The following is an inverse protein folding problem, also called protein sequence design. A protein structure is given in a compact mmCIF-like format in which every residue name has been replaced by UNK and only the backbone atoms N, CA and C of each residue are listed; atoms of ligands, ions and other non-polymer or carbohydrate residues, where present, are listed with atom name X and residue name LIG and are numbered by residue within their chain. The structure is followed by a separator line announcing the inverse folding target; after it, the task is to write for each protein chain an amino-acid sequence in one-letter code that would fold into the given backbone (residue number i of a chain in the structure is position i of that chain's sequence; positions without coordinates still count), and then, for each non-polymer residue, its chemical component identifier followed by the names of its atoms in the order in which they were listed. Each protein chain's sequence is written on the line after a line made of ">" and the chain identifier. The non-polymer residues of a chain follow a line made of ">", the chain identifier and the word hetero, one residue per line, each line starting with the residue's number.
data_IF_761461483625
#
_entry.id   IF_761461483625
#
_cell.length_a   1.000
_cell.length_b   1.000
_cell.length_c   1.000
_cell.angle_alpha   90.00
_cell.angle_beta   90.00
_cell.angle_gamma   90.00
#
_symmetry.space_group_name_H-M   'P 1'
#
loop_
_entity.id
_entity.type
_entity.pdbx_description
1 polymer ?
#
# COMPACT_ATOMS: atom_id res chain seq x y z
N UNK A 1 13.39 0.41 -15.13
CA UNK A 1 12.74 0.35 -13.87
C UNK A 1 13.18 0.24 -12.22
N UNK A 2 13.89 -0.91 -12.49
CA UNK A 2 14.57 -1.64 -11.17
C UNK A 2 15.52 -0.65 -10.30
N UNK A 3 16.70 0.06 -10.85
CA UNK A 3 17.31 0.98 -10.27
C UNK A 3 16.67 2.42 -9.89
N UNK A 4 15.26 2.60 -10.29
CA UNK A 4 14.46 3.56 -9.73
C UNK A 4 13.81 3.57 -8.72
N UNK A 5 13.30 1.74 -8.31
CA UNK A 5 12.74 0.86 -7.33
C UNK A 5 13.38 1.10 -6.53
N UNK A 6 15.26 0.84 -6.42
CA UNK A 6 16.09 0.58 -5.73
C UNK A 6 16.38 2.32 -4.87
N UNK A 7 16.39 3.24 -5.54
CA UNK A 7 16.73 4.71 -5.31
C UNK A 7 15.39 5.06 -4.48
N UNK A 8 14.11 5.34 -4.81
CA UNK A 8 12.58 5.17 -4.30
C UNK A 8 13.10 4.57 -2.42
N UNK A 9 13.14 3.79 -2.64
CA UNK A 9 13.05 2.77 -0.90
C UNK A 9 13.95 3.15 0.01
N UNK A 10 14.98 3.89 -0.76
CA UNK A 10 15.68 4.67 0.43
C UNK A 10 15.27 6.17 0.81
N UNK A 11 14.08 6.56 0.32
CA UNK A 11 13.38 8.17 0.60
C UNK A 11 12.43 8.02 1.45
N UNK A 12 11.62 9.02 2.07
CA UNK A 12 10.69 9.35 2.87
C UNK A 12 9.46 8.22 2.34
N UNK A 13 9.44 8.16 3.66
CA UNK A 13 8.25 7.13 3.38
C UNK A 13 6.97 7.81 3.99
N UNK A 14 5.54 7.46 3.47
CA UNK A 14 4.25 7.70 4.10
C UNK A 14 3.49 6.44 3.69
N UNK A 15 2.53 6.61 4.90
CA UNK A 15 1.72 5.39 4.54
C UNK A 15 -0.09 5.35 4.88
N UNK A 16 -0.28 4.60 3.91
CA UNK A 16 -2.12 4.65 4.22
C UNK A 16 -2.12 3.24 4.82
N UNK A 17 -2.78 3.88 6.53
CA UNK A 17 -2.77 3.01 7.61
C UNK A 17 -4.24 3.27 8.42
N UNK A 18 -4.10 1.63 8.36
CA UNK A 18 -5.46 1.28 9.30
C UNK A 18 -5.84 2.20 10.58
N UNK A 19 -4.72 2.42 11.47
CA UNK A 19 -4.86 3.86 12.85
C UNK A 19 -4.63 4.87 11.92
N UNK A 20 -4.59 5.77 12.56
CA UNK A 20 -4.51 7.36 12.68
C UNK A 20 -2.83 7.78 12.90
N UNK A 21 -2.05 6.90 13.96
CA UNK A 21 -1.11 7.13 14.54
C UNK A 21 -0.49 5.91 14.89
N UNK A 22 1.33 5.77 14.92
CA UNK A 22 1.95 4.90 15.22
C UNK A 22 1.36 4.45 17.10
N UNK A 23 1.18 3.31 16.80
CA UNK A 23 0.60 2.80 18.66
C UNK A 23 2.05 3.05 19.35
N UNK A 24 2.19 4.11 20.51
CA UNK A 24 3.02 3.42 21.68
C UNK A 24 3.31 2.26 21.98
N UNK A 25 4.99 1.75 21.84
CA UNK A 25 5.33 0.65 22.49
C UNK A 25 4.51 0.31 24.15
N UNK A 26 4.24 1.11 24.61
CA UNK A 26 3.74 1.23 26.47
C UNK A 26 2.11 1.54 26.14
N UNK A 27 1.49 1.69 25.30
CA UNK A 27 -0.37 1.92 24.93
C UNK A 27 -1.03 0.87 26.16
N UNK A 28 -0.75 -0.34 26.41
CA UNK A 28 -0.98 -1.02 27.57
C UNK A 28 -2.77 -1.63 26.42
N UNK A 29 -2.36 -1.16 25.33
CA UNK A 29 -3.43 -1.55 24.59
C UNK A 29 -3.63 -2.73 23.72
N UNK A 30 -4.29 -3.34 22.77
CA UNK A 30 -4.38 -4.94 22.60
C UNK A 30 -3.69 -5.17 20.74
N UNK A 31 -2.67 -4.08 20.63
CA UNK A 31 -2.38 -3.66 18.72
C UNK A 31 -2.18 -4.60 18.11
N UNK A 32 -1.40 -5.70 18.81
CA UNK A 32 -0.81 -7.09 18.45
C UNK A 32 -1.77 -7.84 18.38
N UNK A 33 -2.90 -8.12 19.02
CA UNK A 33 -3.46 -9.28 19.32
C UNK A 33 -4.89 -8.67 18.16
N UNK A 34 -5.33 -7.39 18.03
CA UNK A 34 -6.43 -7.08 17.15
C UNK A 34 -5.38 -7.24 15.59
N UNK A 35 -3.79 -6.87 15.00
CA UNK A 35 -3.71 -7.11 14.00
C UNK A 35 -3.58 -8.58 13.56
N UNK A 36 -3.13 -9.41 14.48
CA UNK A 36 -3.28 -10.63 14.25
C UNK A 36 -4.35 -11.66 13.95
N UNK A 37 -5.57 -10.61 14.55
CA UNK A 37 -6.89 -11.28 14.71
C UNK A 37 -7.50 -10.33 13.25
N UNK A 38 -7.09 -10.08 12.54
CA UNK A 38 -7.57 -8.40 11.20
C UNK A 38 -6.82 -9.57 10.52
N UNK A 39 -5.50 -10.11 10.67
CA UNK A 39 -4.43 -11.05 9.36
C UNK A 39 -5.11 -12.05 9.25
N UNK A 40 -5.39 -12.75 10.16
CA UNK A 40 -5.70 -14.16 10.19
C UNK A 40 -6.82 -14.45 10.51
N UNK A 41 -8.33 -13.51 10.28
CA UNK A 41 -9.48 -13.91 10.26
C UNK A 41 -9.83 -13.59 9.06
N UNK A 42 -11.54 -14.04 8.32
CA UNK A 42 -12.15 -13.84 7.14
C UNK A 42 -12.32 -12.29 7.35
N UNK A 43 -11.67 -11.15 8.18
CA UNK A 43 -12.05 -10.01 8.28
C UNK A 43 -10.78 -9.22 7.30
N UNK A 44 -9.38 -9.95 7.12
CA UNK A 44 -8.64 -9.23 6.19
C UNK A 44 -8.82 -9.51 4.44
N UNK A 45 -9.91 -10.20 4.46
CA UNK A 45 -10.93 -9.85 2.93
C UNK A 45 -11.56 -8.27 2.88
N UNK A 46 -11.88 -7.64 3.70
CA UNK A 46 -12.36 -6.45 3.93
C UNK A 46 -11.68 -5.30 4.25
N UNK A 47 -10.33 -6.05 4.71
CA UNK A 47 -9.10 -4.77 4.82
C UNK A 47 -8.74 -4.72 3.16
N UNK A 48 -8.12 -6.36 2.72
CA UNK A 48 -7.60 -5.96 1.11
C UNK A 48 -9.04 -5.16 0.53
N UNK A 49 -9.78 -5.57 0.54
CA UNK A 49 -10.90 -4.53 -0.37
C UNK A 49 -10.52 -2.94 -0.38
N UNK A 50 -10.31 -2.56 0.64
CA UNK A 50 -9.83 -0.91 0.93
C UNK A 50 -8.49 -0.72 0.27
N UNK A 51 -7.68 -1.32 0.88
CA UNK A 51 -5.76 -1.45 -0.05
C UNK A 51 -6.35 -1.67 -1.80
N UNK A 52 -6.90 -2.54 -2.47
CA UNK A 52 -7.24 -2.59 -4.06
C UNK A 52 -8.12 -0.90 -4.34
N UNK A 53 -8.84 -0.49 -3.18
CA UNK A 53 -9.65 0.48 -3.91
C UNK A 53 -8.61 2.00 -3.97
N UNK A 54 -7.73 1.63 -2.83
CA UNK A 54 -6.67 3.08 -2.94
C UNK A 54 -5.72 2.62 -3.94
N UNK A 55 -5.65 1.74 -4.54
CA UNK A 55 -4.45 1.41 -5.73
C UNK A 55 -5.13 1.83 -6.82
N UNK A 56 -6.59 1.44 -7.36
CA UNK A 56 -7.54 1.72 -8.38
C UNK A 56 -7.88 3.13 -8.48
N UNK A 57 -8.21 3.50 -7.18
CA UNK A 57 -8.26 5.59 -7.27
C UNK A 57 -6.96 5.61 -8.09
N UNK A 58 -5.79 5.57 -7.33
CA UNK A 58 -4.32 5.85 -8.09
C UNK A 58 -4.15 5.63 -9.29
N UNK A 59 -4.80 4.29 -10.11
CA UNK A 59 -4.32 4.26 -11.27
C UNK A 59 -5.14 5.26 -11.87
N UNK A 60 -6.21 6.01 -11.85
CA UNK A 60 -7.39 6.72 -12.22
C UNK A 60 -6.54 8.26 -12.67
N UNK A 61 -5.45 8.14 -11.76
CA UNK A 61 -5.08 10.12 -11.88
C UNK A 61 -3.84 9.61 -12.46
N UNK A 62 -2.65 8.58 -12.48
CA UNK A 62 -1.58 8.26 -12.25
C UNK A 62 -1.20 6.94 -13.61
N UNK A 63 0.15 7.07 -14.31
CA UNK A 63 0.37 6.10 -14.69
C UNK A 63 0.97 4.77 -13.94
N UNK A 64 0.56 4.12 -13.98
CA UNK A 64 1.22 2.82 -12.82
C UNK A 64 2.28 1.59 -13.71
N UNK A 65 3.46 1.75 -12.90
CA UNK A 65 3.72 0.49 -13.88
C UNK A 65 4.12 -0.83 -12.50
N UNK A 66 3.79 -2.00 -13.32
CA UNK A 66 4.08 -2.84 -12.00
C UNK A 66 4.74 -3.81 -12.55
N UNK A 67 6.05 -4.87 -11.37
CA UNK A 67 6.52 -5.85 -12.00
C UNK A 67 5.72 -7.29 -12.06
N UNK A 68 5.89 -8.03 -13.13
CA UNK A 68 4.89 -9.10 -13.31
C UNK A 68 5.75 -10.13 -13.97
N UNK A 69 5.41 -11.54 -13.93
CA UNK A 69 6.04 -12.19 -15.32
C UNK A 69 7.52 -12.18 -15.43
N UNK A 70 8.68 -11.42 -14.81
CA UNK A 70 9.70 -11.51 -15.56
C UNK A 70 10.08 -10.28 -15.60
N UNK A 71 8.99 -9.33 -16.29
CA UNK A 71 9.13 -7.94 -16.97
C UNK A 71 8.58 -6.79 -16.18
N UNK A 72 8.37 -5.33 -16.51
CA UNK A 72 7.26 -4.63 -16.14
C UNK A 72 5.75 -4.40 -17.23
N UNK A 73 4.95 -4.36 -16.51
CA UNK A 73 3.41 -4.38 -16.65
C UNK A 73 2.94 -2.49 -16.74
N UNK A 74 2.82 -2.05 -18.25
CA UNK A 74 2.57 -0.52 -17.93
C UNK A 74 1.22 -0.09 -17.79
N UNK A 75 0.49 0.21 -17.47
CA UNK A 75 -0.78 0.36 -16.93
C UNK A 75 -1.37 -0.81 -16.81
N UNK A 76 -1.19 -1.72 -15.76
CA UNK A 76 -1.93 -3.13 -15.49
C UNK A 76 -3.60 -3.12 -15.42
N UNK A 77 -4.13 -4.00 -15.91
CA UNK A 77 -5.73 -3.73 -15.82
C UNK A 77 -5.84 -4.24 -14.33
N UNK A 78 -6.74 -3.59 -13.83
CA UNK A 78 -7.37 -3.46 -12.19
C UNK A 78 -7.63 -5.22 -11.99
N UNK A 79 -8.04 -5.88 -13.18
CA UNK A 79 -8.39 -7.17 -12.29
C UNK A 79 -6.64 -7.79 -11.94
N UNK A 80 -5.86 -7.33 -12.61
CA UNK A 80 -4.12 -8.09 -12.40
C UNK A 80 -3.96 -7.62 -11.03
N UNK A 81 -4.31 -6.43 -10.77
CA UNK A 81 -4.17 -5.98 -9.59
C UNK A 81 -4.30 -7.01 -8.62
N UNK A 82 -5.78 -7.18 -8.67
CA UNK A 82 -6.87 -7.79 -7.54
C UNK A 82 -6.41 -9.36 -7.77
N UNK A 83 -5.96 -10.06 -8.94
CA UNK A 83 -5.26 -11.67 -8.86
C UNK A 83 -4.23 -11.05 -8.02
N UNK A 84 -2.80 -10.66 -7.96
CA UNK A 84 -1.93 -10.14 -7.33
C UNK A 84 -2.05 -10.12 -5.81
N UNK A 85 -3.36 -8.90 -5.57
CA UNK A 85 -3.30 -8.42 -3.80
C UNK A 85 -3.80 -10.44 -3.25
N UNK A 86 -4.85 -10.81 -4.00
CA UNK A 86 -5.35 -12.15 -3.44
C UNK A 86 -4.46 -13.16 -3.26
N UNK A 87 -3.44 -13.26 -4.30
CA UNK A 87 -2.55 -14.17 -4.17
C UNK A 87 -1.25 -14.03 -3.25
N UNK A 88 -1.24 -12.69 -2.58
CA UNK A 88 -0.38 -12.61 -1.87
C UNK A 88 -1.09 -12.68 -0.64
N UNK A 89 -2.43 -12.71 -0.13
CA UNK A 89 -3.10 -12.61 0.89
C UNK A 89 -3.62 -14.09 1.13
N UNK A 90 -3.41 -14.95 0.09
CA UNK A 90 -4.22 -16.37 0.19
C UNK A 90 -2.99 -17.23 0.57
N UNK A 91 -1.67 -16.78 -0.12
CA UNK A 91 -0.29 -17.30 0.16
C UNK A 91 0.59 -17.19 1.67
N UNK A 92 0.15 -15.92 1.71
CA UNK A 92 0.74 -15.30 3.21
C UNK A 92 2.02 -15.14 2.99
N UNK A 93 2.30 -14.29 1.62
CA UNK A 93 3.75 -14.34 1.40
C UNK A 93 4.00 -13.35 0.38
N UNK A 94 4.99 -12.80 -0.60
CA UNK A 94 5.25 -11.88 -1.15
C UNK A 94 4.70 -10.08 -1.56
N UNK A 95 4.86 -9.68 -2.25
CA UNK A 95 4.86 -8.09 -2.26
C UNK A 95 4.54 -7.49 -3.55
N UNK A 96 3.23 -6.64 -3.46
CA UNK A 96 3.03 -6.10 -4.32
C UNK A 96 3.37 -4.69 -4.81
N UNK A 97 3.90 -4.33 -6.07
CA UNK A 97 5.18 -2.92 -5.96
C UNK A 97 4.13 -2.20 -7.62
N UNK A 98 3.99 -0.74 -6.72
CA UNK A 98 3.55 0.14 -7.96
C UNK A 98 4.32 1.44 -8.02
N UNK A 99 5.26 1.04 -9.13
CA UNK A 99 6.18 2.56 -9.70
C UNK A 99 4.84 3.68 -10.44
N UNK A 100 4.96 4.49 -9.87
CA UNK A 100 4.74 5.80 -10.66
C UNK A 100 5.66 6.41 -10.94
N UNK A 101 5.63 6.34 -12.09
CA UNK A 101 7.54 7.11 -13.18
C UNK A 101 6.79 8.24 -13.66
N UNK A 102 5.95 8.81 -14.01
CA UNK A 102 5.77 9.96 -14.07
C UNK A 102 5.85 10.84 -13.14
N UNK A 103 5.63 10.98 -12.07
CA UNK A 103 5.65 11.20 -10.37
C UNK A 103 6.86 10.24 -9.47
N UNK A 104 8.02 10.10 -9.63
CA UNK A 104 8.63 9.16 -8.91
C UNK A 104 8.54 8.70 -7.61
N UNK A 105 7.56 7.95 -7.45
CA UNK A 105 6.94 7.29 -6.54
C UNK A 105 6.34 6.19 -6.36
N UNK A 106 6.79 5.25 -5.04
CA UNK A 106 6.64 3.95 -4.94
C UNK A 106 5.47 3.05 -4.02
N UNK A 107 4.40 2.86 -4.55
CA UNK A 107 3.77 2.19 -3.36
C UNK A 107 3.69 0.32 -3.32
N UNK A 108 4.04 -0.04 -1.91
CA UNK A 108 4.50 -1.42 -1.22
C UNK A 108 3.25 -1.88 -0.75
N UNK A 109 2.95 -2.68 -1.20
CA UNK A 109 1.58 -3.63 -0.14
C UNK A 109 2.63 -5.39 -0.04
N UNK A 110 2.73 -5.67 1.31
CA UNK A 110 2.89 -6.57 1.56
C UNK A 110 2.02 -7.33 2.79
N UNK A 111 1.57 -8.70 2.31
CA UNK A 111 0.73 -9.53 3.16
C UNK A 111 0.71 -9.29 5.01
N UNK A 112 1.72 -9.11 5.46
CA UNK A 112 1.68 -9.03 6.95
C UNK A 112 1.41 -7.35 7.68
N UNK A 113 1.26 -6.14 6.74
CA UNK A 113 1.01 -5.02 6.91
C UNK A 113 -0.59 -4.51 6.96
N UNK A 114 -0.85 -3.89 7.65
CA UNK A 114 -2.18 -3.07 8.59
C UNK A 114 -2.14 -1.50 7.85
N UNK A 115 -1.23 -2.10 6.26
CA UNK A 115 -0.94 -0.74 5.68
C UNK A 115 -0.56 -0.75 4.39
N UNK A 116 -0.87 0.22 3.38
CA UNK A 116 0.12 0.61 2.42
C UNK A 116 1.37 1.28 2.84
N UNK A 117 2.69 1.58 1.96
CA UNK A 117 3.61 2.00 2.04
C UNK A 117 3.46 2.98 0.94
N UNK A 118 3.97 3.78 0.88
CA UNK A 118 4.42 5.25 -0.12
C UNK A 118 5.30 5.86 -0.43
N UNK A 119 7.11 5.28 -0.97
CA UNK A 119 8.24 6.17 -0.91
C UNK A 119 7.70 6.99 -2.00
N UNK A 120 8.38 8.35 -1.57
CA UNK A 120 8.53 9.99 -2.11
C UNK A 120 7.31 10.21 -2.99
N UNK A 121 6.04 10.19 -2.66
CA UNK A 121 5.26 10.91 -2.94
C UNK A 121 5.07 12.77 -3.04
N UNK A 122 5.09 13.03 -4.19
CA UNK A 122 4.95 14.07 -4.68
C UNK A 122 3.87 15.26 -3.33
N UNK A 123 4.20 16.66 -3.26
CA UNK A 123 3.29 17.12 -2.85
C UNK A 123 2.09 17.36 -2.84
N UNK A 124 1.53 17.24 -5.02
CA UNK A 124 0.63 16.70 -5.26
C UNK A 124 -0.34 15.79 -4.91
N UNK A 125 0.58 14.11 -5.01
CA UNK A 125 0.62 13.17 -4.44
C UNK A 125 -0.29 12.87 -3.33
N UNK A 126 0.52 13.51 -2.48
CA UNK A 126 0.10 13.17 -1.02
C UNK A 126 -1.09 14.32 -0.48
N UNK A 127 -1.58 15.08 -1.05
CA UNK A 127 -2.72 15.64 -1.13
C UNK A 127 -3.98 15.14 -1.13
N UNK A 128 -3.76 14.14 -2.69
CA UNK A 128 -4.51 13.23 -3.12
C UNK A 128 -4.77 12.35 -2.50
N UNK A 129 -3.54 11.44 -2.00
CA UNK A 129 -3.80 10.77 -1.11
C UNK A 129 -4.21 10.36 -0.01
N UNK A 130 -4.53 11.40 1.15
CA UNK A 130 -5.38 11.95 1.99
C UNK A 130 -6.69 11.71 2.21
N UNK A 131 -7.80 12.62 0.84
CA UNK A 131 -8.91 12.03 1.15
C UNK A 131 -9.17 10.66 0.44
N UNK A 132 -8.07 9.94 -0.90
CA UNK A 132 -8.47 8.42 -0.97
C UNK A 132 -8.38 7.60 0.02
N UNK A 133 -7.56 7.77 1.14
CA UNK A 133 -7.08 6.80 2.66
C UNK A 133 -8.56 7.32 2.93
N UNK A 134 -8.66 8.43 3.19
CA UNK A 134 -10.17 8.54 4.05
C UNK A 134 -11.63 7.67 3.43
N UNK A 135 -11.73 7.85 2.31
CA UNK A 135 -13.45 7.53 1.80
C UNK A 135 -13.02 6.04 1.74
N UNK A 136 -11.94 5.21 1.59
CA UNK A 136 -11.68 4.15 2.48
C UNK A 136 -11.46 3.38 4.07
N UNK A 137 -11.91 5.11 4.54
CA UNK A 137 -11.72 4.37 6.21
C UNK A 137 -10.70 3.75 6.69
N UNK A 138 -9.19 4.51 6.13
CA UNK A 138 -8.06 4.38 5.88
C UNK A 138 -7.43 6.06 6.26
N UNK A 139 -6.17 5.65 6.85
CA UNK A 139 -5.50 7.56 7.44
C UNK A 139 -3.83 7.15 6.56
N UNK A 140 -3.74 8.82 6.21
CA UNK A 140 -2.86 8.88 5.34
C UNK A 140 -1.48 9.96 6.61
N UNK A 141 -0.54 9.24 6.81
CA UNK A 141 0.46 9.85 7.49
C UNK A 141 1.72 9.64 7.32
N UNK A 142 2.89 10.87 7.56
CA UNK A 142 4.33 10.04 7.67
C UNK A 142 4.52 8.94 8.04
N UNK A 143 5.37 8.17 7.61
CA UNK A 143 5.90 7.06 9.06
C UNK A 143 6.91 8.09 10.33
N UNK A 144 6.91 7.00 11.30
CA UNK A 144 7.54 7.74 12.16
C UNK A 144 8.87 6.91 12.14
N UNK A 145 10.10 7.49 12.18
CA UNK A 145 11.30 7.32 12.15
C UNK A 145 11.45 6.63 13.28
#
# INVERSE_FOLDING_TARGET
>A
MDALVEELLTKDVYIVDYLPRTVPKNSGGQYFDVEYYLLNSPRYTALKDKFSSVIFKLMCYYRVCIPWDGGWVDQPNPELIDHIIAEIMDCHSGTLTCLFPDEPALLVFDWDCLNLSIYHPSAEMQQLLAPIAASEGLFFRAAET
#
